data_IF_414938534834
#
_entry.id   IF_414938534834
#
_cell.length_a   1.000
_cell.length_b   1.000
_cell.length_c   1.000
_cell.angle_alpha   90.00
_cell.angle_beta   90.00
_cell.angle_gamma   90.00
#
_symmetry.space_group_name_H-M   'P 1'
#
loop_
_entity.id
_entity.type
_entity.pdbx_description
1 polymer ?
#
# COMPACT_ATOMS: atom_id res chain seq x y z
N UNK A 1 -3.84 10.09 -1.79
CA UNK A 1 -4.42 10.03 -0.13
C UNK A 1 -3.13 9.41 0.46
N UNK A 2 -2.75 10.04 1.74
CA UNK A 2 -1.69 10.08 2.52
C UNK A 2 -2.56 9.96 4.02
N UNK A 3 -1.66 8.75 4.77
CA UNK A 3 -1.50 8.60 6.11
C UNK A 3 -1.41 9.77 7.23
N UNK A 4 -1.38 9.27 8.52
CA UNK A 4 -0.99 10.48 9.38
C UNK A 4 0.57 10.01 9.44
N UNK A 5 1.23 11.06 9.64
CA UNK A 5 2.63 11.07 9.80
C UNK A 5 3.52 11.06 11.22
N UNK A 6 3.63 9.75 11.56
CA UNK A 6 4.33 9.41 13.02
C UNK A 6 5.19 9.76 12.96
N UNK A 7 5.81 10.55 14.15
CA UNK A 7 7.22 11.42 14.47
C UNK A 7 8.04 10.55 15.39
N UNK A 8 9.50 10.31 15.43
CA UNK A 8 10.28 9.84 15.98
C UNK A 8 9.73 7.74 16.42
N UNK A 9 9.27 7.63 15.25
CA UNK A 9 8.85 6.22 15.61
C UNK A 9 9.21 5.37 14.03
N UNK A 10 10.56 3.98 14.63
CA UNK A 10 10.22 3.13 13.49
C UNK A 10 9.08 2.07 13.36
N UNK A 11 8.43 1.95 13.93
CA UNK A 11 7.45 1.30 13.81
C UNK A 11 6.22 1.80 14.19
N UNK A 12 5.76 2.26 13.36
CA UNK A 12 4.39 3.49 13.50
C UNK A 12 3.13 2.41 13.40
N UNK A 13 2.47 2.80 14.37
CA UNK A 13 0.79 2.28 14.30
C UNK A 13 -0.38 3.21 13.85
N UNK A 14 -0.69 2.79 12.68
CA UNK A 14 -1.52 3.97 12.04
C UNK A 14 -3.05 3.62 12.08
N UNK A 15 -3.41 2.42 12.28
CA UNK A 15 -4.88 2.05 12.26
C UNK A 15 -5.74 2.97 11.95
N UNK A 16 -5.61 3.38 10.30
CA UNK A 16 -6.45 4.04 9.22
C UNK A 16 -6.53 3.28 8.04
N UNK A 17 -7.99 3.78 8.30
CA UNK A 17 -8.48 3.44 6.69
C UNK A 17 -8.89 4.58 5.43
N UNK A 18 -8.37 4.35 4.44
CA UNK A 18 -8.17 5.19 3.33
C UNK A 18 -9.71 4.65 2.07
N UNK A 19 -10.56 5.44 2.26
CA UNK A 19 -11.67 5.08 1.47
C UNK A 19 -11.53 5.77 0.71
N UNK A 20 -11.51 5.45 -0.91
CA UNK A 20 -11.49 5.11 -1.91
C UNK A 20 -12.67 5.34 -2.65
N UNK A 21 -13.84 6.29 -2.52
CA UNK A 21 -15.35 6.53 -3.77
C UNK A 21 -15.46 6.89 -5.01
N UNK A 22 -16.06 6.13 -5.74
CA UNK A 22 -16.17 6.10 -7.88
C UNK A 22 -15.10 5.43 -8.32
N UNK A 23 -13.86 4.74 -7.73
CA UNK A 23 -12.69 4.42 -8.26
C UNK A 23 -13.39 3.47 -9.48
N UNK A 24 -14.46 2.23 -9.46
CA UNK A 24 -14.50 1.17 -9.89
C UNK A 24 -15.76 1.52 -10.80
N UNK A 25 -15.33 1.23 -12.32
CA UNK A 25 -13.67 0.69 -12.40
C UNK A 25 -13.22 1.23 -13.03
N UNK A 26 -11.51 0.58 -12.05
CA UNK A 26 -10.79 1.58 -11.85
C UNK A 26 -10.13 1.61 -13.38
N UNK A 27 -9.42 2.57 -14.34
CA UNK A 27 -8.82 2.67 -15.30
C UNK A 27 -7.21 2.26 -15.03
N UNK A 28 -6.95 1.84 -14.00
CA UNK A 28 -5.68 1.65 -13.16
C UNK A 28 -5.81 0.38 -12.80
N UNK A 29 -4.94 -0.67 -12.94
CA UNK A 29 -4.96 -2.18 -12.53
C UNK A 29 -4.17 -2.28 -11.29
N UNK A 30 -3.20 -1.23 -10.79
CA UNK A 30 -2.27 -1.62 -9.66
C UNK A 30 -2.47 -0.19 -8.40
N UNK A 31 -2.73 -0.99 -7.70
CA UNK A 31 -2.30 0.18 -6.52
C UNK A 31 -0.99 0.31 -5.92
N UNK A 32 -0.94 1.17 -5.36
CA UNK A 32 0.75 1.56 -5.27
C UNK A 32 0.72 2.11 -4.08
N UNK A 33 1.30 1.53 -2.76
CA UNK A 33 1.72 2.14 -1.70
C UNK A 33 3.05 2.51 -1.72
N UNK A 34 3.35 3.90 -1.01
CA UNK A 34 4.45 4.33 -0.65
C UNK A 34 4.83 4.86 0.50
N UNK A 35 5.79 4.34 1.41
CA UNK A 35 6.11 4.79 2.33
C UNK A 35 7.34 5.94 2.40
N UNK A 36 7.43 7.10 2.66
CA UNK A 36 7.70 8.33 3.29
C UNK A 36 8.04 8.62 4.41
N UNK A 37 9.35 9.32 4.17
CA UNK A 37 9.94 10.01 5.34
C UNK A 37 9.03 11.46 5.88
N UNK A 38 8.71 11.45 6.86
CA UNK A 38 7.93 12.64 7.41
C UNK A 38 8.97 14.04 7.42
N UNK A 39 9.69 14.40 6.89
CA UNK A 39 10.70 15.14 7.27
C UNK A 39 10.11 16.10 5.33
N UNK A 40 10.69 17.26 5.53
CA UNK A 40 10.34 18.49 4.65
C UNK A 40 10.63 17.66 3.10
N UNK A 41 11.81 17.02 2.81
CA UNK A 41 11.33 16.29 1.55
C UNK A 41 10.61 15.59 0.73
N UNK A 42 10.37 14.59 1.92
CA UNK A 42 9.25 13.43 1.93
C UNK A 42 9.79 12.37 1.60
N UNK A 43 10.76 12.25 1.39
CA UNK A 43 11.96 10.90 0.73
C UNK A 43 11.51 9.65 0.75
N UNK A 44 11.51 9.47 -0.37
CA UNK A 44 10.80 7.69 -0.92
C UNK A 44 11.73 6.61 -0.05
N UNK A 45 10.88 6.34 1.03
CA UNK A 45 11.83 4.48 1.59
C UNK A 45 11.63 3.41 0.75
N UNK A 46 10.81 3.14 0.73
CA UNK A 46 10.03 1.97 0.15
C UNK A 46 9.11 2.16 -0.68
N UNK A 47 8.40 1.11 -1.53
CA UNK A 47 7.21 1.11 -3.08
C UNK A 47 6.98 -0.42 -3.09
N UNK A 48 5.49 -0.76 -2.63
CA UNK A 48 5.17 -1.87 -2.70
C UNK A 48 3.96 -1.62 -4.11
N UNK A 49 3.98 -2.50 -5.08
CA UNK A 49 2.99 -2.31 -6.20
C UNK A 49 2.01 -4.17 -5.58
N UNK A 50 0.93 -3.79 -5.94
CA UNK A 50 -0.37 -4.82 -5.66
C UNK A 50 -1.08 -4.48 -6.93
N UNK A 51 -1.12 -5.59 -7.77
CA UNK A 51 -2.00 -5.90 -9.03
C UNK A 51 -3.27 -6.21 -8.37
N UNK A 52 -4.58 -5.31 -8.91
CA UNK A 52 -5.95 -5.80 -8.49
C UNK A 52 -6.05 -7.43 -8.88
N UNK A 53 -5.42 -7.60 -9.95
CA UNK A 53 -6.10 -9.44 -10.71
C UNK A 53 -5.57 -10.45 -9.40
N UNK A 54 -4.20 -10.03 -8.63
CA UNK A 54 -4.09 -10.83 -7.61
C UNK A 54 -4.45 -11.00 -6.75
N UNK A 55 -5.57 -9.82 -6.32
CA UNK A 55 -6.60 -9.59 -5.09
C UNK A 55 -7.86 -9.87 -5.59
N UNK A 56 -8.30 -10.47 -6.92
CA UNK A 56 -9.33 -10.49 -7.30
C UNK A 56 -10.36 -11.64 -6.18
N UNK A 57 -11.50 -11.61 -5.87
CA UNK A 57 -11.97 -12.55 -5.01
C UNK A 57 -13.30 -12.73 -6.29
N UNK A 58 -13.54 -13.73 -6.24
CA UNK A 58 -14.60 -14.59 -7.51
C UNK A 58 -15.78 -15.01 -6.75
N UNK A 59 -15.43 -14.71 -5.00
CA UNK A 59 -16.33 -15.93 -3.92
C UNK A 59 -17.85 -14.70 -4.43
N UNK A 60 -19.12 -15.70 -4.62
CA UNK A 60 -20.26 -15.22 -4.21
C UNK A 60 -21.40 -14.03 -5.51
N UNK A 61 -20.22 -14.43 -6.57
CA UNK A 61 -20.88 -14.08 -7.95
C UNK A 61 -20.18 -12.45 -8.46
N UNK A 62 -19.78 -12.02 -7.33
CA UNK A 62 -19.23 -10.67 -7.18
C UNK A 62 -17.52 -10.61 -7.48
N UNK A 63 -17.45 -9.84 -8.53
CA UNK A 63 -15.30 -10.14 -8.57
C UNK A 63 -15.19 -8.18 -8.26
N UNK A 64 -14.84 -8.04 -6.87
CA UNK A 64 -14.60 -7.15 -6.13
C UNK A 64 -12.72 -7.57 -5.59
N UNK A 65 -11.99 -6.44 -5.64
CA UNK A 65 -10.69 -6.63 -5.12
C UNK A 65 -10.61 -6.90 -3.53
N UNK A 66 -10.41 -7.83 -3.02
CA UNK A 66 -10.05 -8.06 -1.65
C UNK A 66 -8.63 -8.54 -1.02
N UNK A 67 -8.13 -7.84 -0.02
CA UNK A 67 -6.76 -8.91 0.30
C UNK A 67 -6.78 -8.58 1.82
N UNK A 68 -6.09 -9.77 2.60
CA UNK A 68 -5.79 -9.34 4.35
C UNK A 68 -6.91 -9.73 5.42
N UNK A 69 -6.71 -9.27 6.10
CA UNK A 69 -5.35 -8.69 6.95
C UNK A 69 -4.32 -9.48 6.57
N UNK A 70 -3.07 -9.32 6.03
CA UNK A 70 -2.35 -9.63 6.16
C UNK A 70 -0.89 -8.48 6.02
N UNK A 71 0.22 -9.27 6.52
CA UNK A 71 1.54 -8.89 6.58
C UNK A 71 2.59 -8.36 4.95
N UNK A 72 2.73 -7.54 4.33
CA UNK A 72 3.26 -7.06 3.36
C UNK A 72 4.97 -6.92 3.74
N UNK A 73 5.46 -7.44 2.48
CA UNK A 73 6.85 -7.22 3.12
C UNK A 73 7.49 -5.59 1.80
N UNK A 74 7.89 -4.97 2.67
CA UNK A 74 8.93 -3.66 2.20
C UNK A 74 10.22 -3.80 1.63
N UNK A 75 10.18 -3.38 0.90
CA UNK A 75 12.11 -3.39 0.45
C UNK A 75 11.66 -1.73 0.03
N UNK A 76 13.42 -1.03 0.58
CA UNK A 76 13.34 0.14 0.34
C UNK A 76 14.18 0.15 -1.00
N UNK A 77 15.02 1.67 -1.42
CA UNK A 77 15.34 1.41 -2.91
C UNK A 77 16.49 0.50 -2.59
N UNK A 78 16.86 -0.26 -4.13
CA UNK A 78 18.04 -1.20 -4.36
C UNK A 78 19.55 -0.06 -4.14
N UNK A 79 20.97 -0.93 -3.63
CA UNK A 79 21.88 0.20 -4.22
C UNK A 79 22.19 -0.05 -5.31
N UNK A 80 22.20 1.21 -6.17
CA UNK A 80 22.09 1.29 -7.77
C UNK A 80 23.71 0.29 -7.92
N UNK A 81 23.65 -0.54 -8.52
CA UNK A 81 24.84 -0.99 -9.14
C UNK A 81 24.46 -0.91 -11.27
N UNK A 82 23.60 -0.95 -11.68
CA UNK A 82 23.53 -0.74 -12.84
C UNK A 82 21.95 -0.27 -13.16
N UNK A 83 22.13 0.45 -14.54
CA UNK A 83 21.40 1.26 -15.11
C UNK A 83 19.82 0.92 -15.38
N UNK A 84 19.85 -0.95 -15.31
CA UNK A 84 18.50 -1.12 -15.48
C UNK A 84 17.28 -0.97 -13.84
N UNK A 85 18.57 -1.03 -12.63
CA UNK A 85 17.83 -0.65 -11.57
C UNK A 85 17.36 0.85 -11.16
N UNK A 86 18.16 1.73 -12.08
CA UNK A 86 17.44 3.04 -11.45
C UNK A 86 16.31 3.45 -12.18
N UNK A 87 15.56 2.85 -13.70
CA UNK A 87 14.44 2.72 -14.18
C UNK A 87 13.70 2.66 -13.03
N UNK A 88 13.74 1.26 -12.78
CA UNK A 88 12.22 0.23 -11.89
C UNK A 88 13.04 -0.16 -11.07
N UNK A 89 13.20 0.73 -9.89
CA UNK A 89 14.13 0.00 -8.49
C UNK A 89 13.06 -0.74 -7.43
N UNK A 90 11.62 -0.67 -8.36
CA UNK A 90 10.96 -1.11 -7.31
C UNK A 90 10.54 -2.95 -7.85
N UNK A 91 10.41 -3.14 -9.05
CA UNK A 91 10.02 -4.08 -9.65
C UNK A 91 10.85 -5.08 -9.16
N UNK A 92 12.15 -5.31 -9.18
CA UNK A 92 12.93 -6.58 -9.17
C UNK A 92 12.75 -6.85 -7.36
N UNK A 93 12.81 -5.95 -6.76
CA UNK A 93 12.82 -5.67 -5.19
C UNK A 93 11.28 -6.28 -4.69
N UNK A 94 10.18 -5.98 -4.69
CA UNK A 94 8.48 -6.24 -4.75
C UNK A 94 8.92 -7.69 -5.20
N UNK A 95 9.69 -8.79 -6.14
CA UNK A 95 9.79 -9.50 -6.40
C UNK A 95 10.48 -10.24 -5.50
N UNK A 96 11.04 -9.69 -4.52
CA UNK A 96 12.27 -10.17 -3.63
C UNK A 96 13.68 -10.91 -4.65
N UNK A 97 14.01 -9.91 -6.03
CA UNK A 97 14.88 -9.59 -6.22
C UNK A 97 15.83 -8.73 -6.26
N UNK A 98 16.98 -8.81 -5.79
CA UNK A 98 18.15 -7.72 -5.90
C UNK A 98 19.36 -8.06 -4.75
N UNK A 99 20.30 -7.52 -4.68
CA UNK A 99 21.22 -7.51 -3.50
C UNK A 99 21.28 -6.28 -2.88
N UNK A 100 21.14 -6.09 -1.38
CA UNK A 100 21.16 -5.18 -0.52
C UNK A 100 20.28 -3.84 -1.04
N UNK A 101 19.34 -3.63 0.07
CA UNK A 101 18.49 -2.73 0.17
C UNK A 101 18.55 -1.80 1.48
N UNK A 102 18.19 -0.64 1.41
CA UNK A 102 18.47 0.38 2.08
C UNK A 102 17.44 0.05 2.90
N UNK A 103 16.60 -0.46 3.31
CA UNK A 103 14.97 -0.68 4.27
C UNK A 103 14.73 -2.34 4.02
N UNK A 104 14.27 -3.07 4.84
CA UNK A 104 13.75 -3.92 4.74
C UNK A 104 12.21 -3.16 6.48
N UNK A 105 11.35 -3.75 5.73
CA UNK A 105 10.09 -3.94 6.59
C UNK A 105 9.13 -4.13 6.20
N UNK A 106 7.80 -4.59 7.39
CA UNK A 106 6.62 -5.17 7.17
C UNK A 106 5.50 -4.36 7.50
N UNK A 107 4.46 -4.19 6.54
CA UNK A 107 3.03 -3.40 6.86
C UNK A 107 2.01 -4.32 6.87
N UNK A 108 1.31 -4.28 7.82
CA UNK A 108 -0.20 -4.97 8.17
C UNK A 108 -1.52 -4.26 7.94
N UNK A 109 -1.76 -4.68 6.44
CA UNK A 109 -2.95 -3.70 5.99
C UNK A 109 -3.79 -5.07 5.33
N UNK A 110 -4.84 -4.67 4.81
CA UNK A 110 -6.45 -5.15 4.30
C UNK A 110 -6.90 -3.88 3.14
N UNK A 111 -7.01 -4.73 1.74
CA UNK A 111 -7.99 -4.01 0.70
C UNK A 111 -9.17 -4.70 0.74
N UNK A 112 -10.43 -3.93 1.14
CA UNK A 112 -11.38 -4.28 1.20
C UNK A 112 -12.50 -3.34 -0.17
N UNK A 113 -13.34 -3.73 -0.88
CA UNK A 113 -14.00 -2.94 -1.37
C UNK A 113 -15.76 -3.74 -1.78
N UNK A 114 -16.75 -2.42 -1.80
CA UNK A 114 -17.86 -2.47 -1.63
C UNK A 114 -18.70 -1.90 -2.35
N UNK A 115 -20.22 -2.35 -2.69
CA UNK A 115 -20.56 -1.58 -4.07
C UNK A 115 -21.55 -0.78 -2.91
N UNK A 116 -20.92 0.78 -3.68
CA UNK A 116 -21.70 1.73 -3.19
C UNK A 116 -22.70 2.10 -3.78
N UNK A 117 -24.09 1.68 -3.25
CA UNK A 117 -25.58 1.92 -3.98
C UNK A 117 -25.83 3.37 -4.21
N UNK A 118 -25.31 4.82 -3.24
CA UNK A 118 -25.67 5.92 -3.06
C UNK A 118 -24.38 6.82 -3.72
N UNK A 119 -24.35 7.00 -4.99
CA UNK A 119 -23.29 7.96 -5.65
C UNK A 119 -23.38 9.38 -5.01
N UNK A 120 -23.28 9.41 -3.60
CA UNK A 120 -23.44 10.60 -2.76
C UNK A 120 -22.05 11.02 -1.77
N UNK A 121 -20.87 9.82 -1.89
CA UNK A 121 -19.84 10.15 -1.07
C UNK A 121 -18.71 10.19 -2.37
N UNK A 122 -18.20 11.21 -2.97
CA UNK A 122 -17.47 11.23 -3.87
C UNK A 122 -15.84 11.52 -3.23
N UNK A 123 -14.63 11.11 -3.57
CA UNK A 123 -13.34 11.34 -3.27
C UNK A 123 -12.56 10.05 -2.76
N UNK A 124 -11.69 11.01 -2.10
CA UNK A 124 -11.34 10.44 -0.97
C UNK A 124 -11.54 10.62 1.07
N UNK A 125 -11.84 9.71 1.15
CA UNK A 125 -12.49 9.72 2.59
C UNK A 125 -11.30 8.87 3.73
N UNK A 126 -10.86 9.30 5.04
CA UNK A 126 -10.05 8.64 5.88
C UNK A 126 -10.73 8.88 7.27
N UNK A 127 -10.99 7.51 7.34
CA UNK A 127 -11.63 6.91 8.71
C UNK A 127 -10.67 5.88 9.92
N UNK A 128 -11.00 6.13 10.98
CA UNK A 128 -10.21 5.61 11.95
C UNK A 128 -10.61 3.96 11.94
N UNK A 129 -9.87 2.90 11.59
CA UNK A 129 -9.16 1.84 11.39
C UNK A 129 -9.71 1.33 12.54
N UNK A 130 -10.72 -0.04 12.48
CA UNK A 130 -10.71 -1.30 13.97
C UNK A 130 -9.38 -1.39 13.97
N UNK A 131 -8.74 -1.55 15.12
CA UNK A 131 -6.95 -2.33 15.14
C UNK A 131 -7.07 -3.69 14.72
N UNK A 132 -6.02 -3.94 13.71
CA UNK A 132 -6.14 -5.15 13.35
C UNK A 132 -4.90 -5.79 14.49
N UNK A 133 -4.03 -5.28 15.20
CA UNK A 133 -3.44 -5.72 16.33
C UNK A 133 -3.45 -4.73 17.32
N UNK A 134 -4.22 -5.60 18.58
CA UNK A 134 -3.71 -5.18 20.12
C UNK A 134 -2.40 -4.92 20.09
N UNK A 135 -2.06 -4.43 20.77
CA UNK A 135 -1.12 -3.48 21.36
C UNK A 135 -0.23 -4.34 22.12
N UNK A 136 1.39 -4.62 21.19
CA UNK A 136 2.26 -5.68 22.22
C UNK A 136 2.99 -4.19 23.28
#
# INVERSE_FOLDING_TARGET
ARTKTERYNYNPIWNETIEFCDYFPTFTRTIRINVRNGGIKGELIATRLIDIRDIMCHITGRNFPHFGPSWINLYGTPRIYTYAQMLRPEVELNQALGEGVAYRGRLLLAIRSMEDEDVVRIGTSKVVASPVSEVI
#
